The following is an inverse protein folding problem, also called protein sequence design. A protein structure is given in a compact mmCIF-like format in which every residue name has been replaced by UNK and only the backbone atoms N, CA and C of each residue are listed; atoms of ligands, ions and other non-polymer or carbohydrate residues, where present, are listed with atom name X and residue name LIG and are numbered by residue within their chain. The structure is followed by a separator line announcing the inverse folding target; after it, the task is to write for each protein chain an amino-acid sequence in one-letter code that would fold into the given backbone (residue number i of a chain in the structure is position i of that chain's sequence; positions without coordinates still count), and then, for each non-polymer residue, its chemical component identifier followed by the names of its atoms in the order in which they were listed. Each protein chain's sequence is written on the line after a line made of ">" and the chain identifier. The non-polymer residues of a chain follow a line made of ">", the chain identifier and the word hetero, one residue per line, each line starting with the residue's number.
data_IF_191092979742
#
_entry.id   IF_191092979742
#
_cell.length_a   1.000
_cell.length_b   1.000
_cell.length_c   1.000
_cell.angle_alpha   90.00
_cell.angle_beta   90.00
_cell.angle_gamma   90.00
#
_symmetry.space_group_name_H-M   'P 1'
#
loop_
_entity.id
_entity.type
_entity.pdbx_description
1 polymer ?
#
# COMPACT_ATOMS: atom_id res chain seq x y z
N UNK A 1 -25.75 -29.90 14.07
CA UNK A 1 -24.30 -30.18 14.64
C UNK A 1 -23.76 -31.58 15.32
N UNK A 2 -23.28 -32.12 14.33
CA UNK A 2 -22.71 -33.70 15.28
C UNK A 2 -23.02 -34.77 14.72
N UNK A 3 -23.73 -34.99 13.63
CA UNK A 3 -24.29 -35.72 12.24
C UNK A 3 -22.49 -36.08 11.32
N UNK A 4 -22.71 -37.23 11.22
CA UNK A 4 -21.08 -37.96 10.38
C UNK A 4 -21.01 -37.01 8.88
N UNK A 5 -22.45 -37.01 8.30
CA UNK A 5 -22.28 -36.00 7.05
C UNK A 5 -21.59 -34.45 7.60
N UNK A 6 -22.16 -33.97 8.41
CA UNK A 6 -21.39 -32.45 8.65
C UNK A 6 -20.15 -32.84 9.31
N UNK A 7 -19.35 -33.73 9.80
CA UNK A 7 -18.39 -33.91 10.25
C UNK A 7 -17.36 -33.96 8.52
N UNK A 8 -18.02 -34.47 7.62
CA UNK A 8 -17.68 -34.77 6.48
C UNK A 8 -17.22 -33.61 5.61
N UNK A 9 -18.42 -32.80 5.59
CA UNK A 9 -18.78 -31.44 4.85
C UNK A 9 -17.51 -30.48 6.00
N UNK A 10 -17.05 -30.42 6.94
CA UNK A 10 -16.60 -29.89 8.08
C UNK A 10 -15.31 -30.09 7.35
N UNK A 11 -15.08 -30.92 7.18
CA UNK A 11 -13.39 -31.55 6.76
C UNK A 11 -12.86 -31.12 5.33
N UNK A 12 -14.05 -31.30 4.19
CA UNK A 12 -14.21 -30.68 2.93
C UNK A 12 -13.94 -29.26 3.22
N UNK A 13 -14.72 -28.53 3.52
CA UNK A 13 -14.38 -27.01 4.18
C UNK A 13 -13.10 -26.63 4.26
N UNK A 14 -12.20 -27.19 5.44
CA UNK A 14 -11.05 -27.23 6.02
C UNK A 14 -10.10 -27.42 4.74
N UNK A 15 -9.85 -28.31 4.01
CA UNK A 15 -9.36 -28.70 2.88
C UNK A 15 -9.09 -27.82 1.99
N UNK A 16 -10.10 -27.21 1.38
CA UNK A 16 -10.98 -25.93 0.08
C UNK A 16 -10.19 -24.92 1.29
N UNK A 17 -10.22 -24.68 2.09
CA UNK A 17 -9.22 -23.40 2.60
C UNK A 17 -8.72 -23.74 3.81
N UNK A 18 -7.47 -24.10 3.84
CA UNK A 18 -6.59 -24.39 4.83
C UNK A 18 -6.41 -23.39 5.85
N UNK A 19 -6.53 -23.27 6.78
CA UNK A 19 -5.91 -21.91 7.74
C UNK A 19 -4.39 -21.37 7.69
N UNK A 20 -3.66 -22.23 7.80
CA UNK A 20 -2.42 -22.06 7.44
C UNK A 20 -1.99 -21.19 6.00
N UNK A 21 -2.57 -21.58 4.87
CA UNK A 21 -2.56 -20.81 3.61
C UNK A 21 -2.80 -19.38 3.47
N UNK A 22 -3.65 -19.51 4.86
CA UNK A 22 -4.38 -17.01 5.02
C UNK A 22 -3.21 -16.68 5.32
N UNK A 23 -2.36 -16.93 6.20
CA UNK A 23 -1.20 -16.19 6.56
C UNK A 23 -0.06 -15.50 5.75
N UNK A 24 -0.30 -16.16 4.21
CA UNK A 24 0.49 -15.72 3.30
C UNK A 24 -0.07 -14.12 3.08
N UNK A 25 -1.36 -13.92 2.94
CA UNK A 25 -1.97 -12.91 2.57
C UNK A 25 -1.52 -11.60 3.88
N UNK A 26 -1.09 -11.91 4.89
CA UNK A 26 -0.46 -10.30 5.99
C UNK A 26 0.69 -10.12 5.40
N UNK A 27 1.64 -11.38 4.66
CA UNK A 27 2.96 -11.39 4.09
C UNK A 27 3.15 -10.51 3.21
N UNK A 28 1.82 -10.91 2.26
CA UNK A 28 2.23 -9.93 0.89
C UNK A 28 1.66 -8.49 1.45
N UNK A 29 1.02 -8.00 1.87
CA UNK A 29 0.82 -6.80 2.62
C UNK A 29 2.13 -6.00 3.35
N UNK A 30 2.90 -6.97 3.97
CA UNK A 30 4.03 -6.02 3.94
C UNK A 30 4.98 -5.57 3.20
N UNK A 31 4.83 -6.68 2.42
CA UNK A 31 5.78 -6.28 0.89
C UNK A 31 5.19 -5.48 0.27
N UNK A 32 4.08 -5.33 0.35
CA UNK A 32 3.27 -4.39 -0.51
C UNK A 32 3.86 -2.94 -0.06
N UNK A 33 3.73 -2.75 1.12
CA UNK A 33 3.98 -1.62 1.83
C UNK A 33 6.07 -1.44 1.94
N UNK A 34 6.25 -2.43 2.06
CA UNK A 34 8.18 -2.28 1.69
C UNK A 34 8.67 -1.73 0.62
N UNK A 35 7.76 -2.33 -0.37
CA UNK A 35 8.16 -1.88 -2.07
C UNK A 35 7.57 -0.54 -2.22
N UNK A 36 6.14 -0.39 -1.83
CA UNK A 36 6.00 1.63 -1.97
C UNK A 36 7.39 2.10 -1.00
N UNK A 37 7.77 1.86 0.13
CA UNK A 37 8.74 2.34 1.03
C UNK A 37 10.14 2.79 0.38
N UNK A 38 9.94 1.81 -0.17
CA UNK A 38 11.50 1.50 -1.08
C UNK A 38 11.23 1.96 -2.76
N UNK A 39 10.52 2.24 -2.97
CA UNK A 39 10.30 2.88 -4.25
C UNK A 39 10.61 4.49 -4.04
N UNK A 40 9.98 5.02 -3.06
CA UNK A 40 10.79 6.47 -2.19
C UNK A 40 11.50 6.84 -2.15
N UNK A 41 12.53 5.74 -1.57
CA UNK A 41 14.02 5.81 -1.20
C UNK A 41 14.86 6.05 -2.06
N UNK A 42 14.73 4.93 -3.41
CA UNK A 42 15.13 4.79 -4.56
C UNK A 42 15.02 6.56 -5.07
N UNK A 43 13.83 6.63 -5.29
CA UNK A 43 13.62 7.89 -5.89
C UNK A 43 14.43 9.22 -5.57
N UNK A 44 14.97 9.06 -3.91
CA UNK A 44 15.33 10.11 -3.26
C UNK A 44 16.81 9.96 -3.29
N UNK A 45 17.30 8.86 -3.73
CA UNK A 45 18.79 8.31 -4.01
C UNK A 45 19.05 9.19 -5.28
N UNK A 46 18.25 9.13 -6.40
CA UNK A 46 18.33 9.25 -7.58
C UNK A 46 18.05 10.89 -7.36
N UNK A 47 17.59 11.92 -6.65
CA UNK A 47 17.66 13.62 -6.31
C UNK A 47 18.72 13.68 -6.14
N UNK A 48 18.90 13.01 -5.16
CA UNK A 48 20.44 13.30 -4.31
C UNK A 48 21.71 13.32 -5.63
N UNK A 49 21.98 12.10 -6.15
CA UNK A 49 22.65 12.09 -7.37
C UNK A 49 23.07 12.82 -8.14
N UNK A 50 21.45 13.58 -8.93
CA UNK A 50 21.37 14.58 -9.57
C UNK A 50 21.66 16.21 -8.90
N UNK A 51 20.82 15.88 -7.84
CA UNK A 51 21.64 17.70 -7.51
C UNK A 51 22.88 17.43 -7.05
N UNK A 52 23.52 16.74 -6.64
CA UNK A 52 25.52 16.87 -6.16
C UNK A 52 25.74 16.57 -7.82
N UNK A 53 25.49 15.76 -8.78
CA UNK A 53 25.99 16.09 -9.98
C UNK A 53 25.87 17.53 -10.82
N UNK A 54 23.94 17.59 -10.73
CA UNK A 54 23.94 19.32 -11.51
C UNK A 54 25.37 20.70 -10.47
N UNK A 55 25.46 20.64 -9.74
CA UNK A 55 26.51 21.53 -8.91
C UNK A 55 27.68 21.65 -9.00
N UNK A 56 28.30 19.93 -9.79
CA UNK A 56 30.12 19.50 -10.28
C UNK A 56 29.51 19.85 -11.54
N UNK A 57 28.68 19.50 -12.54
CA UNK A 57 28.87 19.26 -13.90
C UNK A 57 28.77 20.68 -14.67
N UNK A 58 29.77 21.41 -15.30
CA UNK A 58 30.38 22.20 -16.22
C UNK A 58 30.16 21.64 -17.38
N UNK A 59 28.67 22.07 -18.10
CA UNK A 59 28.56 22.00 -19.41
C UNK A 59 28.17 21.02 -20.64
N UNK A 60 28.05 19.60 -19.72
CA UNK A 60 27.72 18.64 -20.92
C UNK A 60 26.42 17.94 -20.47
N UNK A 61 25.35 17.79 -21.37
CA UNK A 61 24.10 17.38 -21.84
C UNK A 61 23.78 15.92 -21.60
N UNK A 62 24.10 15.22 -21.17
CA UNK A 62 23.88 13.69 -21.26
C UNK A 62 22.17 13.23 -21.58
N UNK A 63 22.36 12.41 -22.40
CA UNK A 63 20.88 11.80 -22.72
C UNK A 63 19.99 11.69 -21.47
N UNK A 64 20.57 10.96 -20.36
CA UNK A 64 20.04 10.05 -19.23
C UNK A 64 19.39 11.18 -18.64
N UNK A 65 20.19 12.80 -18.29
CA UNK A 65 20.10 14.56 -17.68
C UNK A 65 18.16 14.20 -18.46
N UNK A 66 18.32 14.68 -19.63
CA UNK A 66 17.15 14.98 -20.69
C UNK A 66 15.79 14.32 -20.25
N UNK A 67 15.75 12.72 -19.94
CA UNK A 67 14.96 11.94 -19.50
C UNK A 67 14.63 11.87 -18.25
N UNK A 68 15.80 12.04 -17.37
CA UNK A 68 15.24 12.22 -16.05
C UNK A 68 14.06 13.45 -15.76
N UNK A 69 15.14 14.67 -16.44
CA UNK A 69 14.20 16.05 -16.24
C UNK A 69 12.78 16.07 -16.40
N UNK A 70 12.59 15.03 -17.78
CA UNK A 70 11.25 14.97 -18.34
C UNK A 70 10.36 13.75 -17.59
N UNK A 71 11.20 12.92 -16.41
CA UNK A 71 9.98 11.98 -16.22
C UNK A 71 9.43 12.95 -14.35
N UNK A 72 10.72 13.59 -14.36
CA UNK A 72 10.76 14.30 -13.15
C UNK A 72 9.64 15.52 -13.10
N UNK A 73 9.35 16.02 -14.34
CA UNK A 73 8.52 16.86 -14.99
C UNK A 73 6.49 16.27 -14.82
N UNK A 74 6.93 15.31 -15.62
CA UNK A 74 5.45 14.18 -15.82
C UNK A 74 5.18 14.08 -14.19
N UNK A 75 6.40 13.64 -12.87
CA UNK A 75 6.30 13.39 -11.63
C UNK A 75 5.58 14.22 -11.08
N UNK A 76 6.52 15.46 -11.02
CA UNK A 76 5.98 16.62 -10.35
C UNK A 76 4.15 17.38 -10.60
N UNK A 77 4.13 16.42 -12.13
CA UNK A 77 2.88 17.17 -12.93
C UNK A 77 1.69 16.32 -12.34
N UNK A 78 1.86 14.78 -12.11
CA UNK A 78 0.53 14.25 -11.33
C UNK A 78 0.86 14.53 -10.14
N UNK A 79 1.84 15.16 -8.76
CA UNK A 79 1.89 15.16 -7.79
C UNK A 79 1.16 16.68 -7.49
N UNK A 80 1.27 17.59 -8.27
CA UNK A 80 0.81 18.81 -8.17
C UNK A 80 -0.33 18.87 -8.67
N UNK A 81 -0.99 18.24 -9.62
CA UNK A 81 -2.53 18.02 -9.89
C UNK A 81 -3.63 18.02 -8.55
N UNK A 82 -3.97 19.20 -8.41
CA UNK A 82 -4.92 19.14 -7.49
C UNK A 82 -6.14 18.63 -7.46
N UNK A 83 -7.14 17.95 -6.62
CA UNK A 83 -8.48 17.27 -6.85
C UNK A 83 -9.40 18.73 -7.24
N UNK A 84 -10.42 18.51 -7.89
CA UNK A 84 -11.87 19.12 -7.07
C UNK A 84 -12.13 19.90 -5.92
N UNK A 85 -11.97 20.90 -5.03
CA UNK A 85 -12.53 21.14 -4.11
C UNK A 85 -13.87 20.82 -3.32
N UNK A 86 -14.74 20.43 -4.27
CA UNK A 86 -15.77 20.01 -3.96
C UNK A 86 -15.95 18.27 -3.80
N UNK A 87 -15.44 17.76 -4.02
CA UNK A 87 -15.21 16.38 -3.56
C UNK A 87 -14.47 15.98 -2.76
N UNK A 88 -13.23 16.43 -2.52
CA UNK A 88 -12.39 16.45 -1.40
C UNK A 88 -13.04 16.92 -0.16
N UNK A 89 -13.96 17.82 -0.07
CA UNK A 89 -14.19 17.91 1.17
C UNK A 89 -15.69 17.02 1.49
N UNK A 90 -16.61 16.40 0.55
CA UNK A 90 -17.73 14.93 0.94
C UNK A 90 -16.90 14.25 0.98
N UNK A 91 -15.79 13.46 0.16
CA UNK A 91 -15.09 12.41 0.51
C UNK A 91 -13.94 12.72 1.87
N UNK A 92 -13.56 13.52 2.13
CA UNK A 92 -12.26 13.98 2.71
C UNK A 92 -11.11 13.19 2.38
N UNK A 93 -11.31 13.55 1.03
CA UNK A 93 -9.90 13.07 -0.07
C UNK A 93 -8.51 13.85 -0.15
N UNK A 94 -7.40 13.28 -0.23
CA UNK A 94 -6.43 14.38 -0.32
C UNK A 94 -5.89 15.43 -1.69
N UNK A 95 -6.11 16.55 -1.39
CA UNK A 95 -6.33 17.66 -1.73
C UNK A 95 -4.98 17.34 -3.21
N UNK A 96 -3.79 16.68 -3.21
CA UNK A 96 -2.96 16.05 -4.15
C UNK A 96 -3.75 14.81 -4.49
N UNK A 97 -3.66 14.67 -6.05
CA UNK A 97 -3.48 13.63 -6.84
C UNK A 97 -2.63 12.36 -6.75
N UNK A 98 -1.26 12.89 -6.49
CA UNK A 98 -0.62 11.85 -6.06
C UNK A 98 -0.90 11.20 -4.66
N UNK A 99 -0.97 11.73 -3.97
CA UNK A 99 -1.64 11.32 -2.47
C UNK A 99 -2.85 10.38 -2.55
N UNK A 100 -3.39 10.96 -3.28
CA UNK A 100 -4.90 10.04 -3.70
C UNK A 100 -4.64 8.40 -4.84
N UNK A 101 -3.90 8.82 -5.12
CA UNK A 101 -3.68 7.77 -6.73
C UNK A 101 -2.22 6.42 -5.81
N UNK A 102 -1.76 6.92 -4.65
CA UNK A 102 -1.45 5.95 -3.89
C UNK A 102 -2.41 5.51 -2.86
N UNK A 103 -2.88 6.11 -1.91
CA UNK A 103 -3.89 5.50 -1.37
C UNK A 103 -5.04 4.64 -2.51
N UNK A 104 -5.65 4.85 -3.20
CA UNK A 104 -6.44 4.31 -3.87
C UNK A 104 -5.42 3.13 -4.41
N UNK A 105 -4.62 3.16 -4.77
CA UNK A 105 -3.72 2.17 -5.46
C UNK A 105 -3.30 1.00 -4.73
N UNK A 106 -2.99 1.49 -3.16
CA UNK A 106 -3.11 0.52 -1.53
C UNK A 106 -4.53 0.00 -1.68
N UNK A 107 -5.33 1.18 -1.62
CA UNK A 107 -6.95 0.60 -1.15
C UNK A 107 -7.44 -0.85 -2.99
N UNK A 108 -7.25 -0.57 -3.62
CA UNK A 108 -7.20 -1.37 -5.19
C UNK A 108 -6.53 -2.67 -4.80
N UNK A 109 -4.94 -2.43 -4.39
CA UNK A 109 -4.04 -3.86 -4.29
C UNK A 109 -4.98 -4.69 -3.19
N UNK A 110 -5.78 -4.01 -1.50
CA UNK A 110 -6.03 -5.14 -0.79
C UNK A 110 -7.68 -5.75 -1.30
N UNK A 111 -8.17 -5.16 -2.08
CA UNK A 111 -9.58 -5.52 -2.60
C UNK A 111 -9.47 -6.70 -3.27
N UNK A 112 -8.87 -6.37 -4.34
CA UNK A 112 -7.81 -6.96 -6.28
C UNK A 112 -7.97 -8.40 -4.74
N UNK A 113 -6.61 -8.34 -3.87
CA UNK A 113 -5.79 -9.75 -3.20
C UNK A 113 -7.04 -10.49 -2.23
N UNK A 114 -7.92 -9.25 -2.10
CA UNK A 114 -8.92 -9.99 -0.78
C UNK A 114 -10.07 -10.86 -1.92
N UNK A 115 -10.39 -10.28 -2.94
CA UNK A 115 -12.07 -10.73 -3.69
C UNK A 115 -12.09 -11.40 -4.87
N UNK A 116 -10.19 -11.43 -5.43
CA UNK A 116 -10.11 -12.35 -6.47
C UNK A 116 -9.69 -14.06 -6.66
N UNK A 117 -9.57 -14.84 -5.18
CA UNK A 117 -9.90 -16.15 -4.87
C UNK A 117 -11.07 -16.75 -4.92
N UNK A 118 -11.68 -15.87 -5.02
CA UNK A 118 -13.26 -16.21 -5.39
C UNK A 118 -14.13 -17.04 -3.84
N UNK A 119 -13.06 -17.46 -3.12
CA UNK A 119 -14.01 -18.03 -1.70
C UNK A 119 -13.78 -17.17 -0.57
N UNK A 120 -15.40 -16.52 -0.56
CA UNK A 120 -15.29 -15.70 0.38
C UNK A 120 -16.18 -16.27 1.67
N UNK A 121 -17.07 -16.89 1.54
CA UNK A 121 -17.79 -17.69 2.45
C UNK A 121 -17.69 -19.41 2.73
N UNK A 122 -17.85 -20.06 3.75
CA UNK A 122 -18.35 -21.39 4.33
C UNK A 122 -19.40 -21.75 4.07
N UNK A 123 -19.96 -22.80 3.71
CA UNK A 123 -21.45 -22.95 3.55
C UNK A 123 -22.28 -23.40 4.67
N UNK A 124 -21.57 -23.06 5.49
CA UNK A 124 -22.42 -23.58 6.91
C UNK A 124 -21.89 -22.80 8.01
N UNK A 125 -22.24 -21.64 8.84
CA UNK A 125 -21.52 -20.89 10.05
C UNK A 125 -20.74 -21.77 11.02
N UNK A 126 -21.28 -22.75 11.17
CA UNK A 126 -20.68 -23.26 12.41
C UNK A 126 -19.29 -24.65 12.06
N UNK A 127 -18.90 -23.89 10.52
CA UNK A 127 -17.89 -24.53 9.97
C UNK A 127 -16.39 -23.19 10.60
N UNK A 128 -16.82 -22.22 11.41
CA UNK A 128 -15.60 -21.35 11.44
C UNK A 128 -16.22 -20.45 11.04
N UNK A 129 -14.60 -19.13 10.60
CA UNK A 129 -14.86 -18.19 10.40
C UNK A 129 -14.56 -17.96 8.69
N UNK A 130 -15.27 -17.17 8.35
CA UNK A 130 -15.34 -17.22 6.41
C UNK A 130 -14.05 -16.57 5.88
N UNK A 131 -13.25 -17.02 5.20
CA UNK A 131 -12.20 -17.18 4.78
C UNK A 131 -12.30 -15.35 4.51
N UNK A 132 -12.78 -14.62 3.87
CA UNK A 132 -12.89 -13.45 3.39
C UNK A 132 -12.70 -12.72 4.91
N UNK A 133 -13.07 -12.73 5.36
CA UNK A 133 -12.50 -12.50 7.05
C UNK A 133 -12.01 -12.45 7.59
N UNK A 134 -11.10 -13.75 7.33
CA UNK A 134 -9.75 -14.02 7.98
C UNK A 134 -8.82 -13.15 7.13
N UNK A 135 -8.44 -13.37 6.02
CA UNK A 135 -7.83 -12.25 5.02
C UNK A 135 -7.91 -11.13 5.20
N UNK A 136 -8.89 -10.13 4.78
CA UNK A 136 -8.91 -9.34 5.74
C UNK A 136 -8.63 -8.47 7.10
N UNK A 137 -8.72 -9.61 7.95
CA UNK A 137 -7.96 -9.28 9.56
C UNK A 137 -6.58 -9.63 9.17
N UNK A 138 -6.21 -10.59 8.72
CA UNK A 138 -4.86 -10.83 8.60
C UNK A 138 -3.82 -9.52 7.89
N UNK A 139 -4.47 -9.00 6.83
CA UNK A 139 -3.71 -7.63 6.23
C UNK A 139 -4.03 -6.40 7.37
N UNK A 140 -5.08 -6.18 7.76
CA UNK A 140 -5.19 -5.19 8.57
C UNK A 140 -4.09 -5.05 9.79
N UNK A 141 -4.15 -6.50 10.54
CA UNK A 141 -3.14 -6.38 11.61
C UNK A 141 -2.03 -6.60 10.95
N UNK A 142 -1.12 -6.94 9.68
CA UNK A 142 -0.10 -6.37 8.97
C UNK A 142 0.30 -4.98 8.66
N UNK A 143 -1.06 -4.32 8.67
CA UNK A 143 -0.62 -2.65 8.70
C UNK A 143 -0.57 -2.20 10.02
N UNK A 144 -0.85 -2.61 10.96
CA UNK A 144 -0.66 -2.01 12.40
C UNK A 144 0.65 -1.18 12.50
N UNK A 145 1.83 -2.03 12.42
CA UNK A 145 2.82 -1.71 12.70
C UNK A 145 3.67 -0.29 11.69
N UNK A 146 2.93 -0.80 10.56
CA UNK A 146 3.11 0.25 9.78
C UNK A 146 2.73 1.66 10.21
N UNK A 147 1.38 1.80 10.62
CA UNK A 147 0.58 3.19 11.04
C UNK A 147 1.02 3.57 12.34
N UNK A 148 1.58 2.81 13.34
CA UNK A 148 2.44 3.16 14.33
C UNK A 148 3.95 3.65 13.57
N UNK A 149 4.58 3.21 13.20
CA UNK A 149 5.97 4.04 12.49
C UNK A 149 5.71 5.27 12.01
N UNK A 150 4.10 5.31 11.14
CA UNK A 150 3.95 6.79 10.90
C UNK A 150 3.38 7.74 11.49
N UNK A 151 3.38 7.44 12.98
CA UNK A 151 2.61 8.31 14.04
C UNK A 151 3.54 9.62 14.55
N UNK A 152 4.89 9.09 14.64
CA UNK A 152 5.68 9.97 15.39
C UNK A 152 6.35 11.17 14.72
N UNK A 153 6.54 12.14 15.41
CA UNK A 153 6.68 13.15 14.94
C UNK A 153 7.97 13.17 14.44
N UNK A 154 8.98 12.04 14.36
CA UNK A 154 10.42 11.35 14.22
C UNK A 154 10.13 9.86 13.58
N UNK A 155 10.50 9.83 12.55
CA UNK A 155 9.57 8.52 11.95
C UNK A 155 10.86 7.82 11.37
N UNK A 156 11.31 6.82 10.99
CA UNK A 156 12.82 6.07 10.41
C UNK A 156 11.76 6.16 8.82
N UNK A 157 10.72 6.19 8.43
CA UNK A 157 10.30 6.92 7.38
C UNK A 157 9.94 7.84 6.81
N UNK A 158 9.71 8.68 7.56
CA UNK A 158 10.61 10.14 6.95
C UNK A 158 12.11 10.19 7.47
N UNK A 159 12.96 9.80 8.19
CA UNK A 159 14.14 9.78 7.85
C UNK A 159 14.79 8.68 6.69
N UNK A 160 14.52 7.98 5.99
CA UNK A 160 14.53 6.93 5.07
C UNK A 160 13.89 7.69 3.61
N UNK A 161 13.17 8.54 3.46
CA UNK A 161 12.02 9.33 2.04
C UNK A 161 12.34 10.26 2.11
N UNK A 162 12.78 10.72 3.28
CA UNK A 162 13.52 12.70 3.53
C UNK A 162 12.01 13.10 3.10
N UNK A 163 10.66 12.82 3.79
CA UNK A 163 9.46 13.55 3.75
C UNK A 163 9.12 14.19 5.11
N UNK A 164 8.35 15.36 4.90
CA UNK A 164 8.62 15.79 6.03
C UNK A 164 7.07 15.41 6.87
N UNK A 165 7.45 15.41 8.36
CA UNK A 165 6.00 14.26 8.88
C UNK A 165 4.75 14.98 8.47
N UNK A 166 4.80 16.09 8.36
CA UNK A 166 3.12 16.72 8.09
C UNK A 166 2.74 16.52 6.94
N UNK A 167 3.61 16.04 6.11
CA UNK A 167 2.97 15.19 4.40
C UNK A 167 2.70 13.65 4.86
N UNK A 168 3.36 13.19 5.44
CA UNK A 168 3.42 11.83 5.39
C UNK A 168 2.10 11.43 6.64
N UNK A 169 1.64 12.40 7.20
CA UNK A 169 0.59 11.92 8.69
C UNK A 169 -0.61 11.99 7.49
N UNK A 170 -0.86 12.50 6.42
CA UNK A 170 -2.25 12.23 5.67
C UNK A 170 -2.11 11.00 5.70
N UNK A 171 -1.64 10.55 4.85
CA UNK A 171 -1.18 8.44 4.97
C UNK A 171 -1.30 8.00 6.79
N UNK A 172 -0.76 7.95 7.80
CA UNK A 172 -1.68 8.11 9.05
C UNK A 172 -2.82 7.69 9.22
N UNK A 173 -3.79 9.26 8.58
CA UNK A 173 -5.27 9.71 9.21
C UNK A 173 -6.02 8.82 8.10
N UNK A 174 -5.52 7.92 6.65
CA UNK A 174 -6.38 7.44 6.07
C UNK A 174 -5.75 5.96 5.42
#
# INVERSE_FOLDING_TARGET
>A
MGTDEYKHLQALSQKRVSWASNEAYGHYMIYFCVVVIFLFFIKRIVYHFTDCSSRLSNGNSNLAKRFYYKAAAINRWVGYRRLPKLICNIFQLPSSLGNFLLIAGGCLFMLCYTFIPGYWYRECRGFGSPPLAVRTGLQSTALLPIIIILSGKTNLISQLTDISYEKLNVYHRW
#
